data_IF_868402030281
#
_entry.id   IF_868402030281
#
_cell.length_a   1.000
_cell.length_b   1.000
_cell.length_c   1.000
_cell.angle_alpha   90.00
_cell.angle_beta   90.00
_cell.angle_gamma   90.00
#
_symmetry.space_group_name_H-M   'P 1'
#
loop_
_entity.id
_entity.type
_entity.pdbx_description
1 polymer ?
#
# COMPACT_ATOMS: atom_id res chain seq x y z
N UNK A 1 14.48 -19.02 -16.91
CA UNK A 1 13.48 -18.71 -16.74
C UNK A 1 13.48 -18.01 -15.03
N UNK A 2 14.31 -18.74 -13.94
CA UNK A 2 13.82 -17.95 -13.02
C UNK A 2 14.49 -16.43 -13.10
N UNK A 3 15.30 -16.05 -14.13
CA UNK A 3 15.79 -14.49 -14.10
C UNK A 3 14.91 -13.40 -14.90
N UNK A 4 13.74 -14.31 -15.43
CA UNK A 4 12.62 -13.75 -16.31
C UNK A 4 11.96 -13.41 -15.51
N UNK A 5 11.49 -14.14 -14.19
CA UNK A 5 10.57 -13.95 -13.51
C UNK A 5 10.70 -12.92 -12.42
N UNK A 6 12.21 -12.93 -12.31
CA UNK A 6 12.81 -12.01 -10.91
C UNK A 6 12.55 -10.57 -11.54
N UNK A 7 13.05 -10.24 -12.93
CA UNK A 7 13.17 -8.78 -13.70
C UNK A 7 11.66 -8.30 -13.85
N UNK A 8 10.71 -9.66 -13.74
CA UNK A 8 8.91 -9.15 -14.27
C UNK A 8 8.50 -8.42 -13.06
N UNK A 9 8.82 -9.41 -11.57
CA UNK A 9 8.51 -9.22 -10.77
C UNK A 9 8.90 -7.60 -10.23
N UNK A 10 10.39 -7.75 -10.24
CA UNK A 10 10.69 -5.97 -10.53
C UNK A 10 9.97 -4.79 -10.64
N UNK A 11 8.91 -5.18 -12.06
CA UNK A 11 8.74 -4.14 -12.86
C UNK A 11 7.11 -4.25 -12.31
N UNK A 12 6.71 -4.95 -11.04
CA UNK A 12 5.10 -5.15 -10.80
C UNK A 12 4.43 -4.36 -10.31
N UNK A 13 5.40 -3.18 -9.68
CA UNK A 13 4.94 -1.51 -9.15
C UNK A 13 4.40 -0.76 -10.31
N UNK A 14 5.16 -0.78 -10.65
CA UNK A 14 4.78 -0.17 -12.56
C UNK A 14 3.60 -0.27 -13.09
N UNK A 15 3.69 -1.95 -14.06
CA UNK A 15 2.68 -2.62 -13.93
C UNK A 15 1.33 -2.23 -12.97
N UNK A 16 1.13 -2.23 -11.80
CA UNK A 16 -0.09 -2.20 -10.77
C UNK A 16 -0.48 -0.12 -11.37
N UNK A 17 0.02 0.73 -11.29
CA UNK A 17 -0.41 1.86 -12.14
C UNK A 17 -0.63 2.38 -13.85
N UNK A 18 -0.53 1.13 -14.27
CA UNK A 18 -1.31 1.23 -15.67
C UNK A 18 -2.54 1.59 -15.43
N UNK A 19 -3.38 -0.19 -14.77
CA UNK A 19 -4.65 0.31 -14.88
C UNK A 19 -5.71 1.38 -14.24
N UNK A 20 -4.79 1.87 -13.60
CA UNK A 20 -5.73 3.31 -12.48
C UNK A 20 -5.87 4.34 -13.18
N UNK A 21 -4.28 4.49 -14.03
CA UNK A 21 -3.86 5.54 -14.63
C UNK A 21 -4.87 5.23 -15.65
N UNK A 22 -5.00 4.44 -16.79
CA UNK A 22 -6.05 4.36 -18.11
C UNK A 22 -7.20 3.97 -17.75
N UNK A 23 -7.86 3.33 -16.74
CA UNK A 23 -8.88 3.53 -16.50
C UNK A 23 -9.61 4.74 -15.90
N UNK A 24 -8.73 5.53 -15.17
CA UNK A 24 -8.91 6.90 -14.84
C UNK A 24 -9.84 8.12 -15.96
N UNK A 25 -7.94 8.00 -16.92
CA UNK A 25 -8.29 8.96 -18.13
C UNK A 25 -9.48 8.45 -18.70
N UNK A 26 -9.85 7.32 -19.12
CA UNK A 26 -11.17 6.99 -19.89
C UNK A 26 -12.36 7.10 -19.58
N UNK A 27 -12.16 7.19 -17.75
CA UNK A 27 -13.88 7.78 -17.13
C UNK A 27 -13.73 9.83 -17.43
N UNK A 28 -12.56 10.49 -17.25
CA UNK A 28 -12.59 11.60 -17.58
C UNK A 28 -12.71 11.86 -18.85
N UNK A 29 -12.35 11.38 -20.11
CA UNK A 29 -12.62 11.52 -21.42
C UNK A 29 -14.22 10.77 -21.65
N UNK A 30 -14.48 10.13 -21.24
CA UNK A 30 -15.85 9.58 -21.28
C UNK A 30 -17.22 10.76 -20.93
N UNK A 31 -16.35 11.67 -19.59
CA UNK A 31 -17.04 12.83 -19.12
C UNK A 31 -17.09 13.95 -20.03
N UNK A 32 -15.83 14.02 -20.58
CA UNK A 32 -15.62 15.36 -21.91
C UNK A 32 -16.33 14.88 -23.01
N UNK A 33 -16.47 13.22 -23.63
CA UNK A 33 -16.86 13.28 -24.76
C UNK A 33 -18.30 13.20 -24.36
N UNK A 34 -18.96 13.08 -23.18
CA UNK A 34 -20.50 13.18 -23.10
C UNK A 34 -20.97 14.68 -23.17
N UNK A 35 -20.40 15.70 -23.17
CA UNK A 35 -20.46 16.81 -22.53
C UNK A 35 -20.35 17.94 -24.10
N UNK A 36 -19.26 17.45 -24.87
CA UNK A 36 -19.02 17.75 -26.13
C UNK A 36 -19.52 16.66 -26.92
N UNK A 37 -19.51 16.25 -27.03
CA UNK A 37 -21.00 15.21 -28.02
C UNK A 37 -19.72 14.68 -28.88
N UNK A 38 -18.24 14.45 -28.97
CA UNK A 38 -17.36 14.09 -29.86
C UNK A 38 -17.30 12.47 -29.90
N UNK A 39 -17.61 12.20 -31.16
CA UNK A 39 -17.12 10.30 -31.50
C UNK A 39 -15.53 10.22 -31.55
N UNK A 40 -14.93 11.16 -31.43
CA UNK A 40 -13.19 10.70 -31.51
C UNK A 40 -12.78 10.63 -30.21
N UNK A 41 -13.53 11.55 -29.28
CA UNK A 41 -13.20 10.99 -27.70
C UNK A 41 -13.95 9.71 -27.53
N UNK A 42 -15.00 9.18 -28.13
CA UNK A 42 -15.49 7.88 -27.44
C UNK A 42 -14.41 6.63 -28.48
N UNK A 43 -14.14 6.98 -29.40
CA UNK A 43 -13.07 6.21 -29.89
C UNK A 43 -12.25 5.87 -29.02
N UNK A 44 -11.47 6.82 -28.62
CA UNK A 44 -10.18 7.05 -27.48
C UNK A 44 -10.05 6.81 -26.13
N UNK A 45 -11.65 6.79 -25.72
CA UNK A 45 -12.38 6.53 -24.11
C UNK A 45 -12.00 4.44 -24.47
N UNK A 46 -12.64 3.50 -25.76
CA UNK A 46 -12.80 2.60 -25.53
C UNK A 46 -11.36 1.92 -25.75
N UNK A 47 -10.46 2.55 -26.19
CA UNK A 47 -9.15 2.09 -26.13
C UNK A 47 -8.38 2.17 -24.84
N UNK A 48 -9.02 3.18 -24.17
CA UNK A 48 -8.42 3.08 -23.16
C UNK A 48 -9.11 2.32 -22.03
N UNK A 49 -10.12 2.09 -22.21
CA UNK A 49 -10.99 0.63 -21.42
C UNK A 49 -10.33 -0.62 -21.79
N UNK A 50 -9.72 -0.80 -22.92
CA UNK A 50 -9.16 -1.98 -23.17
C UNK A 50 -7.90 -2.74 -22.81
N UNK A 51 -7.34 -1.13 -22.64
CA UNK A 51 -6.11 -1.06 -22.31
C UNK A 51 -5.89 -1.64 -20.98
N UNK A 52 -6.67 -0.50 -20.07
CA UNK A 52 -6.50 -0.46 -18.87
C UNK A 52 -7.42 -2.16 -18.12
N UNK A 53 -8.28 -2.60 -18.81
CA UNK A 53 -9.05 -3.92 -18.55
C UNK A 53 -7.83 -5.11 -18.52
N UNK A 54 -7.05 -4.73 -19.86
CA UNK A 54 -5.84 -5.97 -19.97
C UNK A 54 -4.92 -5.48 -18.55
N UNK A 55 -4.56 -4.51 -18.77
CA UNK A 55 -3.47 -4.37 -17.59
C UNK A 55 -3.92 -4.79 -16.44
N UNK A 56 -5.01 -4.67 -16.15
CA UNK A 56 -5.84 -5.10 -14.42
C UNK A 56 -5.95 -6.65 -14.76
N UNK A 57 -5.92 -7.50 -15.69
CA UNK A 57 -5.61 -8.91 -15.84
C UNK A 57 -4.08 -8.71 -15.42
N UNK A 58 -3.44 -8.51 -15.73
CA UNK A 58 -1.82 -8.66 -16.03
C UNK A 58 -1.83 -8.29 -14.80
N UNK A 59 -1.58 -7.43 -13.98
CA UNK A 59 -1.45 -6.88 -12.37
C UNK A 59 -1.82 -7.87 -11.31
N UNK A 60 -3.26 -8.46 -11.59
CA UNK A 60 -4.04 -9.51 -10.69
C UNK A 60 -2.77 -11.05 -10.94
N UNK A 61 -2.65 -11.26 -12.04
CA UNK A 61 -1.70 -12.25 -12.23
C UNK A 61 -0.39 -12.45 -11.85
N UNK A 62 0.15 -10.98 -11.53
CA UNK A 62 1.57 -11.09 -11.47
C UNK A 62 1.25 -10.83 -9.47
N UNK A 63 0.08 -10.38 -9.16
CA UNK A 63 0.10 -10.00 -7.84
C UNK A 63 -0.51 -11.76 -7.13
N UNK A 64 -1.09 -12.12 -7.86
CA UNK A 64 -0.91 -13.19 -7.41
C UNK A 64 -0.40 -14.58 -7.10
N UNK A 65 1.26 -14.06 -7.84
CA UNK A 65 2.36 -15.28 -8.15
C UNK A 65 3.49 -14.23 -7.26
N UNK A 66 3.47 -13.05 -6.98
CA UNK A 66 4.37 -12.47 -6.00
C UNK A 66 3.52 -12.82 -4.44
N UNK A 67 2.55 -13.08 -4.19
CA UNK A 67 1.92 -13.73 -2.84
C UNK A 67 2.23 -14.59 -2.38
N UNK A 68 2.48 -15.55 -3.38
CA UNK A 68 2.59 -17.01 -3.05
C UNK A 68 4.42 -17.19 -2.94
N UNK A 69 5.03 -16.18 -2.53
CA UNK A 69 6.53 -16.55 -2.61
C UNK A 69 6.56 -16.18 -1.15
N UNK A 70 7.56 -17.28 -0.20
CA UNK A 70 8.08 -17.10 1.29
C UNK A 70 8.11 -16.15 1.76
N UNK A 71 8.19 -14.58 0.93
CA UNK A 71 8.51 -13.49 1.01
C UNK A 71 7.67 -12.85 1.98
N UNK A 72 5.92 -13.62 1.75
CA UNK A 72 4.94 -12.88 2.01
C UNK A 72 4.03 -13.99 3.42
N UNK A 73 3.48 -13.10 4.32
CA UNK A 73 2.99 -13.92 4.84
C UNK A 73 1.22 -13.78 4.99
N UNK A 74 0.72 -14.48 5.04
CA UNK A 74 -1.06 -14.32 4.96
C UNK A 74 -1.69 -13.49 5.99
N UNK A 75 -2.03 -11.93 5.62
CA UNK A 75 -2.62 -11.22 6.42
C UNK A 75 -4.12 -11.20 6.17
N UNK A 76 -5.23 -10.80 7.41
CA UNK A 76 -6.29 -10.31 6.49
C UNK A 76 -6.36 -9.36 5.65
N UNK A 77 -5.12 -8.37 5.91
CA UNK A 77 -5.39 -7.15 4.77
C UNK A 77 -5.34 -7.32 3.40
N UNK A 78 -4.30 -8.36 3.11
CA UNK A 78 -3.61 -8.83 1.94
C UNK A 78 -4.73 -9.77 1.45
N UNK A 79 -5.47 -10.36 2.32
CA UNK A 79 -6.72 -11.07 1.57
C UNK A 79 -7.71 -9.89 0.78
N UNK A 80 -8.09 -9.11 1.67
CA UNK A 80 -9.02 -8.13 1.30
C UNK A 80 -8.48 -7.20 0.28
N UNK A 81 -6.91 -7.12 0.09
CA UNK A 81 -6.34 -6.52 -1.15
C UNK A 81 -6.84 -7.33 -2.32
N UNK A 82 -6.64 -8.87 -2.20
CA UNK A 82 -6.24 -9.63 -3.60
C UNK A 82 -7.80 -9.67 -3.83
N UNK A 83 -8.48 -9.75 -3.28
CA UNK A 83 -10.31 -10.54 -3.36
C UNK A 83 -10.90 -8.74 -4.14
N UNK A 84 -10.86 -7.42 -3.45
CA UNK A 84 -10.67 -6.47 -4.31
C UNK A 84 -10.20 -6.13 -5.38
N UNK A 85 -8.74 -6.85 -5.60
CA UNK A 85 -7.97 -7.14 -7.12
C UNK A 85 -8.86 -8.11 -8.16
N UNK A 86 -8.82 -8.51 -7.35
CA UNK A 86 -9.91 -9.86 -8.30
C UNK A 86 -11.21 -9.37 -8.65
N UNK A 87 -11.84 -8.78 -7.80
CA UNK A 87 -12.95 -8.04 -8.20
C UNK A 87 -13.47 -7.29 -9.44
N UNK A 88 -12.52 -6.08 -8.99
CA UNK A 88 -12.52 -5.59 -9.64
C UNK A 88 -11.51 -5.62 -11.11
N UNK A 89 -10.80 -6.71 -11.67
CA UNK A 89 -10.49 -7.25 -12.85
C UNK A 89 -11.64 -8.28 -13.36
N UNK A 90 -12.92 -8.33 -12.54
CA UNK A 90 -13.63 -8.59 -13.30
C UNK A 90 -14.41 -8.11 -13.54
N UNK A 91 -14.71 -7.42 -12.96
CA UNK A 91 -15.58 -5.79 -13.38
C UNK A 91 -15.10 -4.98 -14.31
N UNK A 92 -14.06 -4.81 -13.98
CA UNK A 92 -13.17 -4.07 -15.62
C UNK A 92 -12.88 -4.82 -17.10
N UNK A 93 -13.43 -6.24 -17.45
CA UNK A 93 -13.08 -7.36 -18.27
C UNK A 93 -14.86 -7.12 -18.64
N UNK A 94 -15.72 -7.36 -17.68
CA UNK A 94 -17.08 -6.79 -17.94
C UNK A 94 -17.45 -5.13 -19.09
N UNK A 95 -16.42 -4.68 -18.27
CA UNK A 95 -16.52 -2.95 -18.66
C UNK A 95 -15.82 -2.99 -19.79
N UNK A 96 -15.06 -3.56 -20.65
CA UNK A 96 -14.24 -3.99 -21.47
C UNK A 96 -15.42 -4.50 -22.62
N UNK A 97 -16.07 -5.50 -22.11
CA UNK A 97 -17.33 -6.08 -22.96
C UNK A 97 -18.35 -5.24 -22.94
N UNK A 98 -18.79 -4.51 -22.28
CA UNK A 98 -19.88 -3.86 -22.60
C UNK A 98 -19.57 -2.70 -23.33
N UNK A 99 -18.03 -2.51 -23.85
CA UNK A 99 -18.00 -1.50 -24.46
C UNK A 99 -17.99 -1.36 -25.98
N UNK A 100 -17.84 -3.20 -26.14
CA UNK A 100 -18.16 -3.63 -27.40
C UNK A 100 -19.84 -4.09 -27.84
N UNK A 101 -20.61 -4.09 -26.93
CA UNK A 101 -21.64 -4.26 -26.97
C UNK A 101 -23.01 -3.83 -26.17
N UNK A 102 -22.82 -3.43 -25.45
CA UNK A 102 -23.86 -2.49 -24.47
C UNK A 102 -24.25 -1.36 -24.82
N UNK A 103 -25.14 -0.76 -24.28
CA UNK A 103 -25.92 0.85 -23.98
C UNK A 103 -24.83 1.73 -23.51
N UNK A 104 -24.71 2.89 -23.77
CA UNK A 104 -24.00 3.78 -23.90
C UNK A 104 -24.23 3.92 -22.17
N UNK A 105 -25.35 4.51 -21.94
CA UNK A 105 -25.43 4.41 -20.36
C UNK A 105 -25.07 3.55 -19.21
N UNK A 106 -25.33 2.11 -19.48
CA UNK A 106 -24.34 1.20 -18.80
C UNK A 106 -22.72 0.94 -18.71
N UNK A 107 -22.14 1.20 -19.77
CA UNK A 107 -20.89 1.27 -20.47
C UNK A 107 -20.50 2.29 -19.52
N UNK A 108 -20.97 3.75 -18.80
CA UNK A 108 -20.57 4.48 -18.02
C UNK A 108 -21.03 4.29 -16.59
N UNK A 109 -21.92 3.51 -15.98
CA UNK A 109 -22.33 3.34 -14.80
C UNK A 109 -20.62 1.89 -14.44
N UNK A 110 -20.51 1.50 -15.55
CA UNK A 110 -19.84 0.07 -15.27
C UNK A 110 -18.46 0.87 -15.28
N UNK A 111 -17.97 1.53 -16.14
CA UNK A 111 -16.71 2.28 -15.66
C UNK A 111 -16.63 2.92 -14.43
N UNK A 112 -17.59 3.77 -14.03
CA UNK A 112 -17.54 4.27 -12.84
C UNK A 112 -17.29 3.10 -11.30
N UNK A 113 -18.09 2.29 -11.66
CA UNK A 113 -17.61 1.38 -10.73
C UNK A 113 -16.67 0.50 -10.96
N UNK A 114 -15.58 0.11 -12.17
CA UNK A 114 -14.58 0.17 -12.35
C UNK A 114 -13.61 0.94 -11.57
N UNK A 115 -13.39 2.25 -11.64
CA UNK A 115 -12.76 3.10 -11.19
C UNK A 115 -12.97 3.36 -9.73
N UNK A 116 -13.94 2.92 -9.30
CA UNK A 116 -13.94 2.88 -7.68
C UNK A 116 -13.44 1.69 -7.31
N UNK A 117 -13.65 0.58 -7.76
CA UNK A 117 -13.33 -0.62 -7.90
C UNK A 117 -11.67 -1.23 -7.89
N UNK A 118 -11.00 -0.13 -8.31
CA UNK A 118 -9.87 0.08 -8.54
C UNK A 118 -9.15 1.12 -7.42
N UNK A 119 -9.82 2.35 -7.09
CA UNK A 119 -9.67 3.07 -5.85
C UNK A 119 -9.76 2.41 -4.90
N UNK A 120 -10.08 1.63 -4.40
CA UNK A 120 -10.56 0.53 -3.67
C UNK A 120 -9.09 -0.21 -3.30
N UNK A 121 -9.22 -1.04 -4.67
CA UNK A 121 -7.67 -2.22 -4.19
C UNK A 121 -6.69 -1.32 -4.20
N UNK A 122 -6.54 -0.32 -4.42
CA UNK A 122 -4.90 0.73 -4.34
C UNK A 122 -5.17 1.20 -2.96
N UNK A 123 -6.39 1.53 -2.56
CA UNK A 123 -6.34 1.38 -0.80
C UNK A 123 -5.55 0.87 -0.15
N UNK A 124 -6.07 -0.52 -0.13
CA UNK A 124 -5.44 -1.62 0.81
C UNK A 124 -4.10 -1.95 -0.02
N UNK A 125 -3.97 -1.87 -1.21
CA UNK A 125 -2.35 -1.93 -1.24
C UNK A 125 -1.42 -1.13 -0.53
N UNK A 126 -2.03 0.19 -0.78
CA UNK A 126 -1.43 1.39 -0.25
C UNK A 126 -1.21 0.64 1.63
N UNK A 127 -1.99 0.26 2.60
CA UNK A 127 -1.93 -0.22 3.74
C UNK A 127 -1.02 -1.11 3.82
N UNK A 128 -1.16 -1.89 2.83
CA UNK A 128 0.22 -3.19 2.81
C UNK A 128 1.43 -2.38 2.68
N UNK A 129 1.50 -1.59 1.94
CA UNK A 129 3.24 -0.88 1.69
C UNK A 129 3.87 0.15 2.76
N UNK A 130 2.80 0.24 3.48
CA UNK A 130 3.01 1.50 3.99
C UNK A 130 2.64 1.38 5.78
N UNK A 131 1.91 0.29 5.99
CA UNK A 131 0.91 0.28 7.20
C UNK A 131 -0.61 1.10 7.42
N UNK A 132 -1.35 0.45 8.18
CA UNK A 132 -2.47 1.04 8.59
C UNK A 132 -2.17 2.37 8.90
N UNK A 133 -3.74 2.88 8.45
CA UNK A 133 -3.74 4.61 8.30
C UNK A 133 -2.71 5.25 8.11
N UNK A 134 -2.00 5.07 7.02
CA UNK A 134 -1.04 5.73 5.97
C UNK A 134 -2.27 6.91 5.53
N UNK A 135 -3.45 6.92 4.78
CA UNK A 135 -4.07 7.44 4.24
C UNK A 135 -5.18 8.51 5.23
N UNK A 136 -5.32 7.40 6.12
CA UNK A 136 -6.05 8.24 7.43
C UNK A 136 -5.03 9.53 7.86
N UNK A 137 -4.01 9.29 8.31
CA UNK A 137 -2.91 10.18 8.58
C UNK A 137 -2.79 11.52 7.86
N UNK A 138 -3.25 11.20 6.45
CA UNK A 138 -3.46 12.63 5.48
C UNK A 138 -4.21 13.30 5.75
N UNK A 139 -5.58 13.04 6.27
CA UNK A 139 -6.79 13.35 6.25
C UNK A 139 -7.18 13.82 8.04
N UNK A 140 -7.01 14.49 8.53
CA UNK A 140 -6.40 14.90 10.18
C UNK A 140 -8.60 14.70 10.33
N UNK A 141 -9.29 13.35 10.59
CA UNK A 141 -10.12 13.17 10.98
C UNK A 141 -10.47 13.65 12.73
N UNK A 142 -10.90 14.44 13.15
CA UNK A 142 -11.54 14.71 14.32
C UNK A 142 -11.91 13.81 15.18
N UNK A 143 -11.31 12.68 14.94
CA UNK A 143 -11.93 11.45 16.07
C UNK A 143 -10.92 10.19 15.99
N UNK A 144 -9.30 10.75 15.62
CA UNK A 144 -8.66 9.50 16.04
C UNK A 144 -7.73 9.36 17.64
N UNK A 145 -9.08 10.17 18.32
CA UNK A 145 -8.36 9.92 20.21
C UNK A 145 -8.48 8.91 20.72
N UNK A 146 -9.37 8.07 19.69
CA UNK A 146 -9.22 6.64 20.33
C UNK A 146 -8.15 5.89 19.63
N UNK A 147 -7.05 5.40 20.36
CA UNK A 147 -6.13 4.64 20.15
C UNK A 147 -4.67 4.89 20.37
N UNK A 148 -4.47 6.25 21.33
CA UNK A 148 -3.09 6.52 21.88
C UNK A 148 -3.43 6.18 23.27
N UNK A 149 -3.02 4.92 23.38
CA UNK A 149 -2.94 4.16 25.05
C UNK A 149 -2.38 5.19 25.55
N UNK A 150 -3.39 5.73 26.70
CA UNK A 150 -3.20 6.42 27.69
C UNK A 150 -1.89 6.29 28.78
N UNK A 151 -1.42 4.82 28.48
CA UNK A 151 -0.59 4.22 28.90
C UNK A 151 0.65 4.64 28.49
N UNK A 152 0.78 4.95 27.08
CA UNK A 152 2.04 5.77 26.38
C UNK A 152 1.99 6.73 27.18
N UNK A 153 1.12 8.28 27.43
CA UNK A 153 1.26 9.33 27.56
C UNK A 153 1.55 9.29 29.12
N UNK A 154 0.86 8.21 29.58
CA UNK A 154 1.69 8.06 31.39
C UNK A 154 2.77 7.95 31.54
N UNK A 155 3.66 7.07 30.66
CA UNK A 155 5.23 6.70 30.86
C UNK A 155 5.68 8.11 29.86
N UNK A 156 5.48 8.50 29.19
CA UNK A 156 6.27 9.61 28.53
C UNK A 156 6.24 11.11 29.74
N UNK A 157 5.51 10.89 30.09
CA UNK A 157 5.29 11.78 31.39
C UNK A 157 6.83 12.28 32.59
N UNK A 158 7.24 11.19 33.04
CA UNK A 158 8.77 11.21 32.97
C UNK A 158 9.78 12.07 32.62
N UNK A 159 9.89 12.72 31.54
CA UNK A 159 10.51 13.31 30.77
C UNK A 159 9.93 14.77 30.49
N UNK A 160 8.93 15.00 30.92
CA UNK A 160 8.65 16.78 30.90
C UNK A 160 7.76 17.08 29.51
N UNK A 161 7.60 16.45 28.52
CA UNK A 161 6.95 16.51 27.01
C UNK A 161 5.54 16.62 27.53
N UNK A 162 5.02 17.85 26.98
CA UNK A 162 3.36 18.14 26.72
C UNK A 162 2.72 16.58 25.81
N UNK A 163 1.71 16.47 25.93
CA UNK A 163 0.69 15.45 25.10
C UNK A 163 0.97 15.51 23.61
N UNK A 164 1.07 16.98 23.42
CA UNK A 164 1.01 17.74 21.78
C UNK A 164 2.69 16.93 21.54
N UNK A 165 3.73 17.65 21.78
CA UNK A 165 5.24 17.04 22.06
C UNK A 165 5.07 15.66 21.94
N UNK A 166 4.72 14.67 22.41
CA UNK A 166 4.65 13.63 22.31
C UNK A 166 3.49 12.57 21.20
N UNK A 167 2.59 13.17 20.91
CA UNK A 167 1.69 12.75 19.32
C UNK A 167 2.62 13.67 18.74
N UNK A 168 3.50 14.17 18.22
CA UNK A 168 4.24 15.12 17.40
C UNK A 168 5.09 13.98 17.03
N UNK A 169 5.99 13.56 18.16
CA UNK A 169 7.49 12.80 18.22
C UNK A 169 6.57 11.23 17.29
N UNK A 170 5.20 10.99 17.91
CA UNK A 170 4.82 9.52 17.54
C UNK A 170 4.54 9.47 16.35
N UNK A 171 3.85 11.06 16.37
CA UNK A 171 3.73 10.88 14.46
C UNK A 171 5.02 10.91 13.61
N UNK A 172 6.34 11.42 14.00
CA UNK A 172 7.40 11.85 12.97
C UNK A 172 8.28 10.19 12.76
N UNK A 173 7.94 9.56 14.09
CA UNK A 173 8.46 8.07 14.66
C UNK A 173 7.88 7.28 13.86
N UNK A 174 6.50 7.26 13.22
CA UNK A 174 5.58 6.22 13.21
C UNK A 174 5.85 6.51 11.27
N UNK A 175 6.03 7.52 10.61
CA UNK A 175 6.69 8.48 9.73
C UNK A 175 7.82 7.71 9.06
N UNK A 176 8.80 7.91 10.19
CA UNK A 176 10.00 7.30 9.56
C UNK A 176 10.17 5.78 9.15
N UNK A 177 9.51 4.80 10.49
CA UNK A 177 9.33 3.60 10.37
C UNK A 177 8.17 3.17 8.58
N UNK A 178 7.01 3.87 8.50
CA UNK A 178 6.36 3.45 7.14
C UNK A 178 7.21 3.80 6.09
N UNK A 179 8.25 4.89 5.77
CA UNK A 179 9.12 5.10 4.71
C UNK A 179 10.19 4.10 4.60
N UNK A 180 11.10 4.06 5.64
CA UNK A 180 12.17 3.41 5.49
C UNK A 180 11.87 1.90 6.49
N UNK A 181 10.94 1.35 6.69
CA UNK A 181 10.81 -0.35 7.46
C UNK A 181 10.63 -1.34 7.36
N UNK A 182 8.60 -0.54 7.02
CA UNK A 182 7.59 -1.82 7.37
C UNK A 182 7.50 -2.57 5.83
N UNK A 183 8.40 -2.25 4.79
CA UNK A 183 8.14 -2.51 4.05
C UNK A 183 8.91 -3.87 3.86
N UNK A 184 9.76 -4.09 4.81
CA UNK A 184 10.56 -5.28 5.17
C UNK A 184 10.06 -6.34 6.35
N UNK A 185 9.35 -4.72 7.47
CA UNK A 185 9.25 -5.15 8.71
C UNK A 185 7.65 -4.49 8.97
N UNK A 186 6.81 -5.06 8.29
CA UNK A 186 5.14 -4.86 8.20
C UNK A 186 4.56 -5.92 8.55
N UNK A 187 3.49 -5.83 8.54
CA UNK A 187 2.39 -6.86 8.38
C UNK A 187 2.34 -8.09 7.57
N UNK A 188 2.54 -7.70 6.43
CA UNK A 188 2.70 -8.54 4.93
C UNK A 188 4.16 -9.52 5.15
N UNK A 189 4.94 -9.02 4.99
CA UNK A 189 6.69 -9.18 5.22
C UNK A 189 7.22 -8.76 6.41
N UNK A 190 7.74 -10.08 7.05
CA UNK A 190 8.44 -10.00 8.47
C UNK A 190 9.48 -10.57 8.50
N UNK A 191 10.82 -9.67 7.82
CA UNK A 191 12.12 -10.24 7.81
C UNK A 191 12.73 -9.78 9.48
N UNK A 192 13.26 -11.45 9.91
CA UNK A 192 13.87 -11.83 11.18
C UNK A 192 12.37 -12.08 12.37
N UNK A 193 11.35 -12.03 11.92
CA UNK A 193 9.99 -12.07 12.51
C UNK A 193 9.53 -10.75 13.30
N UNK A 194 10.16 -9.48 13.13
CA UNK A 194 9.85 -8.52 13.56
C UNK A 194 8.80 -7.69 12.42
N UNK A 195 8.06 -6.83 13.22
CA UNK A 195 7.41 -5.97 13.23
C UNK A 195 7.42 -4.82 13.39
N UNK A 196 7.53 -3.44 12.81
CA UNK A 196 7.41 -2.16 13.34
C UNK A 196 6.27 -1.28 12.53
N UNK A 197 5.33 -1.70 12.29
CA UNK A 197 3.52 -1.09 12.11
C UNK A 197 2.51 -0.97 12.64
N UNK A 198 2.82 -1.52 14.09
CA UNK A 198 2.14 -1.24 15.41
C UNK A 198 3.18 -1.50 16.92
N UNK A 199 3.04 -0.75 17.75
CA UNK A 199 3.47 -0.48 18.85
C UNK A 199 3.45 -1.93 20.04
N UNK A 200 2.79 -2.41 19.74
CA UNK A 200 2.29 -4.04 20.25
C UNK A 200 3.68 -5.05 19.79
N UNK A 201 3.81 -4.93 18.44
CA UNK A 201 4.75 -5.42 17.39
C UNK A 201 6.26 -5.37 17.94
N UNK A 202 6.36 -3.87 17.95
CA UNK A 202 7.86 -3.29 17.93
C UNK A 202 8.54 -3.73 19.67
N UNK A 203 7.82 -3.83 20.65
CA UNK A 203 7.83 -3.87 22.14
C UNK A 203 7.87 -5.61 21.94
N UNK A 204 7.28 -6.42 21.91
CA UNK A 204 7.57 -7.74 21.69
C UNK A 204 8.49 -7.83 20.82
N UNK A 205 9.43 -7.29 19.70
CA UNK A 205 10.59 -7.63 18.84
C UNK A 205 10.52 -8.63 17.96
N UNK A 206 12.07 -9.29 17.63
CA UNK A 206 11.70 -10.06 16.26
C UNK A 206 12.45 -11.62 16.97
N UNK A 207 12.84 -12.42 16.01
CA UNK A 207 13.65 -13.93 15.87
C UNK A 207 14.46 -13.42 17.56
N UNK A 208 15.25 -12.50 17.24
CA UNK A 208 16.61 -12.58 18.17
C UNK A 208 16.13 -12.26 19.53
N UNK A 209 14.64 -11.56 19.90
CA UNK A 209 14.07 -10.65 21.03
C UNK A 209 14.24 -9.22 20.82
N UNK A 210 13.77 -8.61 21.72
CA UNK A 210 13.41 -6.96 22.06
C UNK A 210 14.40 -6.56 21.35
N UNK A 211 13.83 -5.87 20.24
CA UNK A 211 14.88 -4.24 19.53
C UNK A 211 14.69 -2.80 19.88
N UNK A 212 13.78 -2.63 21.06
CA UNK A 212 13.96 -1.54 21.84
C UNK A 212 14.09 -2.12 23.38
N UNK A 213 14.55 -1.21 24.21
CA UNK A 213 14.53 -1.01 25.28
C UNK A 213 14.11 0.04 25.97
N UNK A 214 12.87 0.29 26.61
CA UNK A 214 12.19 1.44 27.05
C UNK A 214 13.71 2.36 27.97
N UNK A 215 13.67 3.70 27.37
CA UNK A 215 14.72 4.16 28.03
C UNK A 215 16.11 4.18 28.26
N UNK A 216 16.45 3.04 27.51
CA UNK A 216 17.79 2.52 26.86
C UNK A 216 18.12 2.79 25.35
N UNK A 217 18.30 3.42 24.98
CA UNK A 217 18.01 4.03 23.54
C UNK A 217 19.71 2.83 23.38
N UNK A 218 20.46 3.18 24.08
CA UNK A 218 22.31 2.59 23.89
C UNK A 218 21.68 0.87 24.00
N UNK A 219 21.17 0.57 24.39
CA UNK A 219 21.33 -1.06 24.63
C UNK A 219 19.86 -1.49 23.81
N UNK A 220 19.61 -0.67 22.98
CA UNK A 220 18.36 -0.90 21.98
C UNK A 220 19.01 -1.48 20.30
N UNK A 221 19.07 -2.38 19.89
CA UNK A 221 19.29 -3.31 19.25
C UNK A 221 18.78 -2.36 17.57
N UNK A 222 17.65 -2.13 17.93
CA UNK A 222 16.99 -0.73 16.42
C UNK A 222 17.84 0.21 16.33
N UNK A 223 18.29 0.82 17.52
CA UNK A 223 19.32 2.25 17.19
C UNK A 223 20.38 1.42 17.48
N UNK A 224 21.56 0.73 17.59
CA UNK A 224 22.64 0.01 16.97
C UNK A 224 22.33 -0.67 15.48
N UNK A 225 21.83 -0.88 15.05
CA UNK A 225 21.63 -1.31 13.58
C UNK A 225 21.30 0.03 12.96
N UNK A 226 20.95 0.83 13.36
CA UNK A 226 20.20 2.13 11.94
C UNK A 226 21.60 3.18 12.53
N UNK A 227 22.38 3.06 13.72
CA UNK A 227 23.63 3.72 13.82
C UNK A 227 25.05 3.02 13.11
N UNK A 228 24.87 2.09 12.39
CA UNK A 228 25.66 0.90 11.89
C UNK A 228 26.14 1.89 10.82
N UNK A 229 27.96 1.75 10.16
CA UNK A 229 27.73 2.27 8.74
C UNK A 229 27.04 1.39 7.76
N UNK A 230 27.01 2.05 6.89
CA UNK A 230 26.19 1.56 5.27
C UNK A 230 26.74 0.37 4.58
N UNK A 231 27.79 0.34 5.05
CA UNK A 231 28.91 -0.98 4.96
C UNK A 231 28.94 -2.37 5.73
N UNK A 232 28.26 -2.18 6.53
CA UNK A 232 28.22 -3.27 7.38
C UNK A 232 27.27 -3.92 7.12
N UNK A 233 27.17 -5.35 7.28
CA UNK A 233 26.14 -6.52 7.29
C UNK A 233 24.73 -6.28 7.87
N UNK A 234 24.80 -6.04 8.90
CA UNK A 234 23.64 -5.59 9.41
C UNK A 234 23.13 -4.32 10.12
N UNK A 235 23.62 -3.36 9.05
CA UNK A 235 22.87 -2.16 8.92
C UNK A 235 21.56 -2.14 8.58
N UNK A 236 20.73 -1.52 8.94
CA UNK A 236 19.50 -0.88 8.60
C UNK A 236 19.27 0.24 8.27
N UNK A 237 18.17 0.53 7.27
CA UNK A 237 18.03 -0.01 6.30
C UNK A 237 18.70 -0.98 5.06
N UNK A 238 18.45 -2.23 5.04
CA UNK A 238 19.43 -3.25 4.44
C UNK A 238 19.76 -2.20 2.81
N UNK A 239 20.91 -2.59 2.51
CA UNK A 239 21.41 -2.25 1.10
C UNK A 239 20.71 -2.24 0.06
N UNK A 240 20.26 -1.23 -0.88
CA UNK A 240 19.00 -1.23 -1.72
C UNK A 240 17.87 -0.13 -1.73
N UNK A 241 17.88 0.16 -0.18
CA UNK A 241 16.88 0.94 0.58
C UNK A 241 17.39 2.36 0.69
N UNK A 242 17.21 3.57 0.41
CA UNK A 242 17.52 4.68 0.55
C UNK A 242 16.14 5.43 -0.01
#
# INVERSE_FOLDING_TARGET
FFWLCTLLISFLPMLVYFPFSLLLVALLMEIIAWKRKSINLKSATRVLVYLGASSAIASVIFGLLLSNTDDYETSDTLAVHQWTGIATMILGSITGFAYWKLTVPMQKVLLTLTVAGVTLAGYYGAELTHGEDYLSGVFPSRSSTAGVDSMFILASNKGGLSEEQVQELNLQVRTIFAHNCTSCHGEVKRKGALRLDKREFIMEGGEDGPVIISGKPEESDLIRRIKLPRSHKEAMPAKGKS
#
